data_IF_240037277564
#
_entry.id   IF_240037277564
#
_cell.length_a   1.000
_cell.length_b   1.000
_cell.length_c   1.000
_cell.angle_alpha   90.00
_cell.angle_beta   90.00
_cell.angle_gamma   90.00
#
_symmetry.space_group_name_H-M   'P 1'
#
loop_
_entity.id
_entity.type
_entity.pdbx_description
1 polymer ?
#
# COMPACT_ATOMS: atom_id res chain seq x y z
N UNK A 1 -24.05 -1.93 -12.62
CA UNK A 1 -24.69 -1.45 -13.83
C UNK A 1 -26.19 -1.25 -13.46
N UNK A 2 -26.09 -0.17 -15.08
CA UNK A 2 -27.39 0.87 -14.77
C UNK A 2 -28.02 0.18 -16.20
N UNK A 3 -28.68 -0.97 -15.42
CA UNK A 3 -29.58 -1.35 -17.03
C UNK A 3 -30.73 -1.01 -17.08
N UNK A 4 -31.46 0.70 -16.58
CA UNK A 4 -32.29 1.19 -16.90
C UNK A 4 -32.92 1.84 -18.58
N UNK A 5 -31.84 1.63 -19.47
CA UNK A 5 -31.44 2.30 -21.29
C UNK A 5 -31.83 0.91 -21.97
N UNK A 6 -32.31 -0.48 -21.09
CA UNK A 6 -32.57 -1.96 -21.74
C UNK A 6 -33.62 -1.25 -22.46
N UNK A 7 -33.97 -1.47 -23.98
CA UNK A 7 -35.04 -1.42 -24.36
C UNK A 7 -35.77 -2.59 -24.98
N UNK A 8 -36.79 -3.59 -24.33
CA UNK A 8 -37.13 -4.87 -24.73
C UNK A 8 -37.70 -4.46 -26.15
N UNK A 9 -37.15 -5.40 -26.70
CA UNK A 9 -37.10 -5.93 -28.32
C UNK A 9 -37.55 -7.02 -28.83
N UNK A 10 -39.02 -7.16 -30.06
CA UNK A 10 -39.21 -8.46 -30.12
C UNK A 10 -37.64 -8.54 -31.72
N UNK A 11 -37.18 -9.95 -31.11
CA UNK A 11 -35.78 -10.66 -32.05
C UNK A 11 -36.96 -11.11 -32.72
N UNK A 12 -36.61 -11.36 -34.54
CA UNK A 12 -37.31 -12.27 -35.30
C UNK A 12 -36.14 -13.63 -35.68
N UNK A 13 -36.46 -14.14 -35.99
CA UNK A 13 -35.71 -15.24 -36.47
C UNK A 13 -34.44 -14.93 -37.15
N UNK A 14 -33.05 -15.35 -37.05
CA UNK A 14 -32.05 -14.92 -37.36
C UNK A 14 -31.47 -13.34 -36.95
N UNK A 15 -32.54 -12.61 -36.83
CA UNK A 15 -31.87 -11.45 -36.14
C UNK A 15 -30.87 -11.17 -34.97
N UNK A 16 -30.20 -10.06 -34.46
CA UNK A 16 -29.04 -9.98 -33.71
C UNK A 16 -29.22 -8.22 -33.25
N UNK A 17 -29.83 -8.25 -31.72
CA UNK A 17 -29.77 -6.70 -31.35
C UNK A 17 -28.14 -7.45 -30.33
N UNK A 18 -27.69 -5.83 -29.99
CA UNK A 18 -26.79 -5.42 -29.65
C UNK A 18 -26.27 -4.26 -28.41
N UNK A 19 -26.25 -4.79 -27.35
CA UNK A 19 -26.43 -4.43 -25.69
C UNK A 19 -24.56 -3.62 -25.73
N UNK A 20 -24.36 -2.42 -24.83
CA UNK A 20 -23.37 -2.15 -24.32
C UNK A 20 -23.58 -2.34 -23.03
N UNK A 21 -22.72 -2.71 -22.21
CA UNK A 21 -22.39 -1.86 -20.56
C UNK A 21 -21.24 -1.32 -20.32
N UNK A 22 -21.00 -0.10 -19.74
CA UNK A 22 -19.81 0.13 -19.17
C UNK A 22 -20.03 -0.08 -18.05
N UNK A 23 -18.66 -0.72 -17.51
CA UNK A 23 -17.55 -0.49 -15.79
C UNK A 23 -16.64 0.50 -15.28
N UNK A 24 -16.91 0.76 -14.21
CA UNK A 24 -15.82 1.78 -14.09
C UNK A 24 -15.09 1.16 -12.99
N UNK A 25 -13.83 0.48 -13.20
CA UNK A 25 -12.93 -0.49 -12.41
C UNK A 25 -12.97 0.52 -10.77
N UNK A 26 -13.23 0.58 -9.60
CA UNK A 26 -12.62 1.03 -8.60
C UNK A 26 -11.76 0.02 -7.86
N UNK A 27 -11.36 0.73 -6.57
CA UNK A 27 -10.16 -0.20 -5.57
C UNK A 27 -10.08 -1.31 -5.61
N UNK A 28 -11.78 -1.84 -4.77
CA UNK A 28 -12.24 -3.06 -4.61
C UNK A 28 -12.30 -4.58 -6.28
N UNK A 29 -12.11 -3.78 -6.99
CA UNK A 29 -11.85 -4.21 -8.59
C UNK A 29 -10.18 -4.77 -8.42
N UNK A 30 -9.39 -3.41 -7.90
CA UNK A 30 -8.31 -3.71 -8.20
C UNK A 30 -7.40 -4.77 -7.27
N UNK A 31 -7.92 -4.57 -6.32
CA UNK A 31 -8.01 -5.76 -5.03
C UNK A 31 -8.06 -7.00 -5.29
N UNK A 32 -9.11 -7.35 -5.84
CA UNK A 32 -9.85 -8.90 -5.87
C UNK A 32 -8.73 -9.38 -7.28
N UNK A 33 -8.23 -8.36 -7.86
CA UNK A 33 -7.32 -8.81 -9.24
C UNK A 33 -8.06 -9.27 -10.29
N UNK A 34 -9.02 -9.39 -10.09
CA UNK A 34 -10.33 -9.21 -11.55
C UNK A 34 -11.85 -8.57 -11.26
N UNK A 35 -12.18 -8.46 -12.32
CA UNK A 35 -13.55 -8.71 -11.97
C UNK A 35 -14.46 -9.36 -13.87
N UNK A 36 -15.31 -10.08 -12.71
CA UNK A 36 -16.49 -11.05 -14.13
C UNK A 36 -17.85 -10.50 -14.23
N UNK A 37 -18.40 -10.83 -15.33
CA UNK A 37 -19.73 -10.19 -15.66
C UNK A 37 -19.85 -11.38 -16.38
N UNK A 38 -21.47 -11.09 -16.32
CA UNK A 38 -22.08 -12.38 -16.77
C UNK A 38 -23.84 -11.59 -17.04
N UNK A 39 -24.57 -12.03 -18.53
CA UNK A 39 -25.83 -11.60 -18.54
C UNK A 39 -26.75 -12.14 -18.94
N UNK A 40 -27.77 -12.37 -17.83
CA UNK A 40 -29.03 -13.78 -18.55
C UNK A 40 -29.95 -12.55 -19.45
N UNK A 41 -30.01 -13.19 -20.99
CA UNK A 41 -31.20 -12.90 -21.77
C UNK A 41 -32.45 -13.72 -21.43
N UNK A 42 -33.83 -12.81 -21.55
CA UNK A 42 -34.69 -13.44 -21.25
C UNK A 42 -36.04 -12.78 -22.70
N UNK A 43 -36.67 -13.75 -22.81
CA UNK A 43 -37.58 -13.58 -24.30
C UNK A 43 -38.75 -14.56 -23.54
N UNK A 44 -40.21 -13.65 -24.43
CA UNK A 44 -41.00 -15.14 -24.38
C UNK A 44 -41.37 -15.08 -25.92
N UNK A 45 -41.20 -16.60 -26.44
CA UNK A 45 -41.90 -16.86 -27.43
C UNK A 45 -43.56 -16.82 -27.51
N UNK A 46 -44.01 -17.06 -28.61
CA UNK A 46 -45.13 -16.67 -29.39
C UNK A 46 -46.35 -17.64 -28.37
N UNK A 47 -45.96 -18.62 -28.37
CA UNK A 47 -46.44 -19.87 -27.88
C UNK A 47 -46.96 -19.57 -26.03
N UNK A 48 -46.39 -18.39 -25.70
CA UNK A 48 -46.21 -18.03 -24.15
C UNK A 48 -44.93 -18.76 -23.13
N UNK A 49 -44.08 -19.62 -23.75
CA UNK A 49 -42.72 -20.24 -23.07
C UNK A 49 -42.02 -19.39 -23.10
N UNK A 50 -41.19 -18.93 -22.14
CA UNK A 50 -39.89 -18.24 -21.46
C UNK A 50 -38.64 -19.20 -22.01
N UNK A 51 -38.18 -18.21 -22.68
CA UNK A 51 -37.12 -18.95 -23.25
C UNK A 51 -35.44 -17.98 -22.43
N UNK A 52 -34.65 -18.09 -22.31
CA UNK A 52 -33.28 -17.67 -21.47
C UNK A 52 -32.57 -18.06 -21.84
N UNK A 53 -31.14 -17.48 -21.88
CA UNK A 53 -29.62 -17.99 -22.17
C UNK A 53 -28.67 -17.12 -21.23
N UNK A 54 -27.98 -17.70 -20.59
CA UNK A 54 -26.72 -16.84 -20.16
C UNK A 54 -26.08 -16.75 -21.29
N UNK A 55 -24.92 -15.35 -20.91
CA UNK A 55 -23.63 -14.88 -21.69
C UNK A 55 -22.91 -16.09 -21.66
N UNK A 56 -21.75 -16.15 -22.74
CA UNK A 56 -20.54 -16.92 -22.79
C UNK A 56 -19.54 -15.73 -23.05
N UNK A 57 -18.50 -16.10 -22.50
CA UNK A 57 -16.99 -15.16 -23.14
C UNK A 57 -16.63 -14.82 -24.59
N UNK A 58 -17.31 -15.85 -25.14
CA UNK A 58 -17.14 -15.99 -26.74
C UNK A 58 -15.76 -16.89 -26.41
N UNK A 59 -15.29 -17.59 -25.95
CA UNK A 59 -13.86 -18.72 -26.03
C UNK A 59 -14.71 -20.21 -26.40
N UNK A 60 -13.69 -20.69 -27.57
CA UNK A 60 -14.17 -21.75 -27.95
C UNK A 60 -13.49 -23.16 -27.68
N UNK A 61 -12.92 -22.88 -26.17
CA UNK A 61 -11.86 -23.97 -25.77
C UNK A 61 -12.29 -25.20 -26.08
N UNK A 62 -11.86 -25.94 -25.47
CA UNK A 62 -12.12 -27.62 -25.38
C UNK A 62 -13.13 -27.60 -23.96
N UNK A 63 -13.16 -26.52 -22.82
CA UNK A 63 -13.10 -26.02 -21.49
C UNK A 63 -14.25 -25.36 -21.52
N UNK A 64 -15.30 -24.96 -22.81
CA UNK A 64 -15.94 -24.47 -23.05
C UNK A 64 -17.50 -24.74 -22.37
N UNK A 65 -17.95 -24.36 -21.46
CA UNK A 65 -19.11 -24.55 -20.96
C UNK A 65 -20.34 -24.12 -21.74
N UNK A 66 -20.37 -23.15 -22.52
CA UNK A 66 -21.06 -22.55 -23.11
C UNK A 66 -21.78 -21.93 -22.05
N UNK A 67 -21.68 -20.96 -21.24
CA UNK A 67 -22.19 -20.09 -20.27
C UNK A 67 -20.85 -19.54 -19.21
N UNK A 68 -19.91 -19.32 -19.82
CA UNK A 68 -18.69 -18.65 -19.02
C UNK A 68 -18.69 -17.31 -18.93
N UNK A 69 -18.53 -17.02 -17.80
CA UNK A 69 -18.46 -15.19 -17.54
C UNK A 69 -17.12 -14.39 -18.00
N UNK A 70 -17.70 -13.76 -18.43
CA UNK A 70 -16.18 -12.56 -19.08
C UNK A 70 -15.56 -12.15 -18.11
N UNK A 71 -14.26 -12.78 -18.16
CA UNK A 71 -13.23 -12.36 -17.25
C UNK A 71 -12.43 -10.81 -17.44
N UNK A 72 -12.31 -10.04 -17.08
CA UNK A 72 -11.11 -9.13 -16.98
C UNK A 72 -10.02 -9.41 -16.18
N UNK A 73 -8.67 -9.57 -15.95
CA UNK A 73 -7.65 -9.53 -14.99
C UNK A 73 -7.44 -8.65 -15.22
N UNK A 74 -6.54 -7.69 -13.90
CA UNK A 74 -6.33 -6.64 -13.17
C UNK A 74 -4.58 -6.97 -12.96
N UNK A 75 -3.50 -6.33 -13.54
CA UNK A 75 -2.53 -6.19 -12.97
C UNK A 75 -2.04 -5.44 -11.20
N UNK A 76 -1.84 -6.55 -10.40
CA UNK A 76 -1.84 -6.01 -9.01
C UNK A 76 -0.14 -5.76 -8.85
N UNK A 77 0.27 -4.60 -8.35
CA UNK A 77 1.55 -3.82 -8.53
C UNK A 77 1.65 -3.35 -6.92
N UNK A 78 1.84 -4.24 -6.18
CA UNK A 78 1.51 -3.33 -4.60
C UNK A 78 3.02 -2.96 -4.12
N UNK A 79 3.16 -1.56 -3.68
CA UNK A 79 4.58 -0.94 -3.25
C UNK A 79 4.22 -0.18 -2.03
N UNK A 80 5.58 -0.07 -1.30
CA UNK A 80 5.63 1.06 -0.54
C UNK A 80 6.89 1.35 -0.17
N UNK A 81 7.13 3.04 0.49
CA UNK A 81 8.32 3.68 0.11
C UNK A 81 7.99 4.18 1.81
N UNK A 82 9.68 3.98 2.28
CA UNK A 82 9.71 4.27 3.63
C UNK A 82 10.88 5.65 4.12
N UNK A 83 10.12 6.68 4.48
CA UNK A 83 11.11 7.70 4.65
C UNK A 83 11.31 7.76 6.28
N UNK A 84 12.79 8.06 6.57
CA UNK A 84 12.78 8.54 7.75
C UNK A 84 13.97 9.70 8.06
N UNK A 85 13.40 10.56 8.39
CA UNK A 85 14.33 11.91 8.96
C UNK A 85 14.44 12.06 10.63
N UNK A 86 15.56 12.68 11.01
CA UNK A 86 16.07 13.29 12.09
C UNK A 86 16.24 15.07 12.27
N UNK A 87 16.22 15.25 13.62
CA UNK A 87 16.38 16.48 13.75
C UNK A 87 16.91 16.68 15.15
N UNK A 88 17.89 17.55 15.47
CA UNK A 88 18.38 16.90 16.57
C UNK A 88 17.76 18.71 17.35
N UNK A 89 17.47 18.42 18.42
CA UNK A 89 16.94 19.49 19.22
C UNK A 89 17.80 20.01 20.44
N UNK A 90 18.45 20.83 20.32
CA UNK A 90 19.55 21.27 21.52
C UNK A 90 18.68 21.59 22.32
N UNK A 91 19.10 21.47 23.54
CA UNK A 91 18.22 21.56 24.83
C UNK A 91 18.59 22.45 26.06
N UNK A 92 19.72 22.37 25.85
CA UNK A 92 20.94 23.44 26.79
C UNK A 92 21.46 24.40 26.00
N UNK A 93 20.82 24.84 24.52
CA UNK A 93 21.38 26.21 24.45
C UNK A 93 22.65 26.31 23.81
N UNK A 94 23.85 25.31 24.30
CA UNK A 94 24.78 25.20 23.52
C UNK A 94 25.85 25.31 22.75
N UNK A 95 24.94 25.14 21.61
CA UNK A 95 24.82 25.19 20.40
C UNK A 95 25.50 23.80 19.59
N UNK A 96 25.52 22.46 20.31
CA UNK A 96 26.44 21.81 19.97
C UNK A 96 25.41 20.25 20.09
N UNK A 97 25.50 19.35 19.73
CA UNK A 97 25.39 18.23 20.03
C UNK A 97 25.28 17.67 21.13
N UNK A 98 24.93 17.02 22.32
CA UNK A 98 25.54 16.53 23.62
C UNK A 98 24.56 16.05 24.23
N UNK A 99 25.09 15.22 25.73
CA UNK A 99 24.27 14.99 26.56
C UNK A 99 23.01 15.58 27.11
N UNK A 100 21.67 14.89 26.52
CA UNK A 100 20.49 15.42 27.10
C UNK A 100 19.97 16.14 25.97
N UNK A 101 20.31 16.41 24.70
CA UNK A 101 19.75 16.80 23.80
C UNK A 101 19.00 15.25 23.16
N UNK A 102 17.75 15.69 22.55
CA UNK A 102 17.14 14.99 21.64
C UNK A 102 16.96 15.04 20.50
N UNK A 103 17.14 13.78 20.15
CA UNK A 103 17.00 13.47 18.83
C UNK A 103 15.47 13.58 18.22
N UNK A 104 14.78 13.78 17.51
CA UNK A 104 13.54 13.71 16.70
C UNK A 104 12.93 12.92 15.53
N UNK A 105 12.63 11.93 15.47
CA UNK A 105 12.36 11.21 14.38
C UNK A 105 11.40 11.74 13.67
N UNK A 106 11.04 11.78 12.50
CA UNK A 106 9.67 11.85 11.78
C UNK A 106 9.94 10.52 10.85
N UNK A 107 8.91 9.34 11.18
CA UNK A 107 8.90 8.03 9.52
C UNK A 107 7.76 8.52 8.99
N UNK A 108 8.07 8.37 7.64
CA UNK A 108 6.63 8.22 7.06
C UNK A 108 6.52 6.87 6.14
N UNK A 109 5.25 6.11 5.75
CA UNK A 109 4.93 5.52 5.05
C UNK A 109 4.23 5.58 4.09
N UNK A 110 4.34 5.00 2.81
CA UNK A 110 3.07 5.43 1.31
C UNK A 110 2.56 4.26 1.19
N UNK A 111 1.86 4.26 0.36
CA UNK A 111 1.20 2.90 -0.39
C UNK A 111 1.74 3.56 -1.87
N UNK A 112 2.73 3.23 -2.19
CA UNK A 112 2.85 3.60 -3.99
C UNK A 112 2.43 2.95 -4.98
N UNK A 113 1.75 1.72 -4.52
CA UNK A 113 1.48 0.85 -5.38
C UNK A 113 -0.02 0.67 -5.97
N UNK A 114 -0.66 -0.06 -6.63
CA UNK A 114 -2.29 0.07 -6.52
C UNK A 114 -3.19 -0.60 -6.09
N UNK A 115 -2.45 -1.78 -4.99
CA UNK A 115 -3.54 -2.33 -4.48
C UNK A 115 -3.44 -1.60 -3.10
N UNK A 116 -4.50 -1.79 -2.03
CA UNK A 116 -4.77 -1.82 -0.68
C UNK A 116 -3.65 -2.97 0.07
N UNK A 117 -2.62 -1.77 0.82
CA UNK A 117 -2.24 -2.88 2.05
C UNK A 117 -2.49 -3.39 3.21
N UNK A 118 -2.09 -4.07 3.74
CA UNK A 118 -2.94 -4.81 5.33
C UNK A 118 -2.05 -5.52 5.80
N UNK A 119 -2.11 -5.49 7.70
CA UNK A 119 -1.08 -5.72 7.91
C UNK A 119 0.06 -5.39 8.68
N UNK A 120 0.15 -3.94 8.56
CA UNK A 120 1.41 -3.35 8.48
C UNK A 120 2.31 -3.18 9.67
N UNK A 121 3.33 -3.63 9.75
CA UNK A 121 4.10 -3.71 10.89
C UNK A 121 5.17 -3.23 10.53
N UNK A 122 6.41 -2.87 11.77
CA UNK A 122 7.60 -2.36 11.46
C UNK A 122 8.56 -3.14 12.73
N UNK A 123 10.19 -3.28 12.65
CA UNK A 123 10.64 -3.51 12.88
C UNK A 123 11.91 -2.07 13.11
N UNK A 124 12.39 -1.55 14.40
CA UNK A 124 12.90 -0.48 14.41
C UNK A 124 14.69 -1.14 14.89
N UNK A 125 15.41 -0.41 14.05
CA UNK A 125 16.76 -0.55 14.49
C UNK A 125 17.56 0.35 14.65
N UNK A 126 17.75 0.41 15.98
CA UNK A 126 18.73 1.86 16.98
C UNK A 126 19.92 1.32 17.22
N UNK A 127 21.15 1.99 16.72
CA UNK A 127 22.38 1.68 16.94
C UNK A 127 23.55 2.94 17.42
N UNK A 128 24.28 3.05 18.26
CA UNK A 128 25.55 3.54 18.33
C UNK A 128 26.02 3.54 17.32
N UNK A 129 27.17 4.44 16.81
CA UNK A 129 28.33 4.43 15.35
C UNK A 129 29.66 3.23 15.95
N UNK A 130 29.49 2.53 17.27
CA UNK A 130 30.08 1.40 16.86
C UNK A 130 29.67 -0.06 16.84
N UNK A 131 28.27 0.46 16.80
CA UNK A 131 27.44 -0.97 15.80
C UNK A 131 26.46 -1.66 17.67
N UNK A 132 26.60 -0.86 18.60
CA UNK A 132 26.20 -1.60 19.76
C UNK A 132 24.30 -1.01 19.83
N UNK A 133 23.58 -1.97 20.25
CA UNK A 133 22.40 -1.44 20.34
C UNK A 133 21.60 -0.43 20.92
N UNK A 134 21.24 0.66 21.19
CA UNK A 134 20.21 1.33 21.66
C UNK A 134 18.81 1.13 22.04
N UNK A 135 18.29 1.60 23.01
CA UNK A 135 17.53 2.08 22.91
C UNK A 135 16.22 3.34 22.82
N UNK A 136 15.55 3.38 21.88
CA UNK A 136 14.71 4.37 21.96
C UNK A 136 14.22 5.73 23.39
N UNK A 137 14.37 6.61 23.51
CA UNK A 137 13.26 7.26 24.59
C UNK A 137 12.08 7.26 24.44
N UNK A 138 11.15 7.17 23.30
CA UNK A 138 10.24 6.89 22.83
C UNK A 138 9.61 6.49 21.47
N UNK A 139 8.63 5.75 21.23
CA UNK A 139 8.22 5.93 19.85
C UNK A 139 9.20 3.90 19.43
N UNK A 140 8.68 4.07 18.26
CA UNK A 140 7.83 4.45 17.06
C UNK A 140 6.47 4.53 17.35
N UNK A 141 5.70 5.65 17.59
CA UNK A 141 4.48 5.87 17.71
C UNK A 141 3.71 6.71 16.61
N UNK A 142 2.28 6.03 16.19
CA UNK A 142 1.79 6.67 15.19
C UNK A 142 1.20 8.16 15.30
N UNK A 143 1.15 9.07 14.49
CA UNK A 143 1.03 10.09 14.75
C UNK A 143 -0.35 10.49 14.29
N UNK A 144 -1.18 10.05 14.82
CA UNK A 144 -2.65 10.21 14.87
C UNK A 144 -3.24 12.39 14.83
N UNK A 145 -2.42 12.65 14.67
CA UNK A 145 -3.03 14.26 15.26
C UNK A 145 -3.56 15.34 13.70
N UNK A 146 -3.30 13.89 12.55
CA UNK A 146 -3.79 14.78 10.83
C UNK A 146 -4.98 14.13 10.62
N UNK A 147 -5.16 13.31 11.44
CA UNK A 147 -6.24 11.79 10.66
C UNK A 147 -7.58 11.59 11.88
N UNK A 148 -8.51 12.04 11.44
CA UNK A 148 -9.77 11.39 11.85
C UNK A 148 -10.58 9.89 12.04
N UNK A 149 -9.93 9.26 11.27
CA UNK A 149 -9.51 7.74 11.80
C UNK A 149 -8.66 6.79 12.40
N UNK A 150 -9.42 6.24 13.28
CA UNK A 150 -8.01 4.89 14.33
C UNK A 150 -7.99 4.20 13.89
N UNK A 151 -6.34 3.80 14.33
CA UNK A 151 -5.82 2.59 13.81
C UNK A 151 -6.11 1.59 12.87
N UNK A 152 -6.15 1.99 11.60
CA UNK A 152 -5.86 1.32 10.32
C UNK A 152 -4.99 0.44 10.03
N UNK A 153 -4.76 -0.92 10.57
CA UNK A 153 -3.71 -1.69 10.12
C UNK A 153 -3.60 -1.76 8.66
N UNK A 154 -4.50 -0.79 7.68
CA UNK A 154 -4.76 -0.90 6.29
C UNK A 154 -3.95 0.21 5.71
N UNK A 155 -3.11 0.62 5.20
CA UNK A 155 -2.70 1.51 4.35
C UNK A 155 -3.50 1.61 2.75
N UNK A 156 -4.05 2.40 2.66
CA UNK A 156 -5.12 2.43 1.26
C UNK A 156 -4.06 3.15 -0.02
N UNK A 157 -4.25 2.99 -1.06
CA UNK A 157 -3.46 3.38 -2.03
C UNK A 157 -3.22 4.68 -2.38
N UNK A 158 -2.03 5.23 -2.05
CA UNK A 158 -1.54 6.82 -2.20
C UNK A 158 -1.99 7.58 -0.61
N UNK A 159 -2.29 6.40 0.21
CA UNK A 159 -2.24 6.87 1.97
C UNK A 159 -1.01 6.69 2.23
N UNK A 160 -0.77 8.24 3.24
CA UNK A 160 0.47 8.35 3.92
C UNK A 160 0.41 8.55 5.32
N UNK A 161 1.03 7.30 5.87
CA UNK A 161 1.18 7.19 7.60
C UNK A 161 2.45 7.94 8.06
N UNK A 162 2.12 8.54 9.15
CA UNK A 162 3.18 9.40 10.01
C UNK A 162 3.97 8.28 11.56
N UNK A 163 4.82 8.07 11.53
CA UNK A 163 4.88 7.78 12.98
C UNK A 163 6.13 8.47 13.63
N UNK A 164 6.32 8.89 14.89
CA UNK A 164 7.18 10.11 16.07
C UNK A 164 7.85 9.15 16.64
N UNK A 165 9.44 9.28 16.88
CA UNK A 165 10.27 8.60 17.79
C UNK A 165 11.15 9.85 18.71
N UNK A 166 11.63 9.32 19.44
CA UNK A 166 12.40 10.35 19.96
C UNK A 166 13.93 9.61 20.84
N UNK A 167 15.00 10.18 20.91
CA UNK A 167 15.76 9.66 21.94
C UNK A 167 16.50 10.62 21.90
N UNK A 168 16.55 10.81 23.72
CA UNK A 168 17.71 11.77 24.21
C UNK A 168 19.16 11.05 24.68
N UNK A 169 19.91 12.09 23.84
CA UNK A 169 21.11 11.41 23.81
C UNK A 169 21.89 11.05 25.24
N UNK A 170 22.60 10.06 25.25
CA UNK A 170 23.02 9.70 26.92
C UNK A 170 24.72 9.28 26.46
N UNK A 171 25.31 9.04 27.52
CA UNK A 171 26.81 8.69 27.11
C UNK A 171 27.20 7.54 26.50
N UNK A 172 26.53 7.08 25.85
CA UNK A 172 26.53 5.77 25.08
C UNK A 172 26.86 6.32 23.57
N UNK A 173 26.12 6.76 23.22
CA UNK A 173 25.76 7.54 21.75
C UNK A 173 26.88 8.52 21.88
N UNK A 174 27.24 9.32 23.24
CA UNK A 174 28.61 10.52 22.77
C UNK A 174 30.02 9.39 22.71
N UNK A 175 30.09 8.66 23.51
CA UNK A 175 31.04 7.70 23.78
C UNK A 175 31.24 7.17 22.37
N UNK A 176 30.71 7.15 21.48
CA UNK A 176 30.75 6.20 20.06
C UNK A 176 30.99 7.25 18.94
N UNK A 177 30.76 8.32 19.40
CA UNK A 177 30.43 9.78 18.24
C UNK A 177 29.19 9.71 17.75
N UNK A 178 28.12 9.22 17.93
CA UNK A 178 26.85 9.33 17.10
C UNK A 178 26.11 8.05 17.36
N UNK A 179 24.89 8.14 16.52
CA UNK A 179 24.11 6.69 16.17
C UNK A 179 23.69 6.84 14.80
N UNK A 180 22.93 5.62 14.63
CA UNK A 180 22.39 5.55 13.70
C UNK A 180 21.10 4.96 13.74
N UNK A 181 20.21 4.89 12.87
CA UNK A 181 18.81 4.61 12.90
C UNK A 181 18.07 3.97 11.59
N UNK A 182 17.65 2.97 11.45
CA UNK A 182 16.98 2.34 10.30
C UNK A 182 15.79 1.99 11.04
N UNK A 183 14.48 1.78 9.90
CA UNK A 183 13.02 1.20 10.34
C UNK A 183 12.43 0.49 9.16
N UNK A 184 12.63 -0.60 9.04
CA UNK A 184 11.39 -1.81 8.03
C UNK A 184 10.06 -1.82 8.18
N UNK A 185 9.43 -1.66 7.24
CA UNK A 185 7.62 -1.69 7.21
C UNK A 185 7.52 -3.11 6.50
N UNK A 186 6.54 -3.97 6.80
CA UNK A 186 6.22 -4.68 6.39
C UNK A 186 4.46 -4.68 6.36
N UNK A 187 3.81 -5.58 4.78
CA UNK A 187 2.65 -5.18 5.04
C UNK A 187 2.24 -6.48 3.62
N UNK A 188 1.13 -6.79 3.75
CA UNK A 188 0.50 -7.47 2.79
C UNK A 188 -0.31 -7.53 1.71
N UNK A 189 -0.05 -7.54 0.61
CA UNK A 189 -0.83 -7.37 -0.27
C UNK A 189 -2.31 -8.24 -0.80
N UNK A 190 -2.93 -7.94 -1.60
CA UNK A 190 -4.30 -8.77 -1.65
C UNK A 190 -3.75 -10.33 -1.44
N UNK A 191 -4.36 -11.46 -1.20
CA UNK A 191 -3.95 -12.88 -1.17
C UNK A 191 -2.52 -13.16 -1.18
N UNK A 192 -1.78 -12.21 -0.76
CA UNK A 192 -0.83 -12.50 0.03
C UNK A 192 -0.56 -11.95 1.30
N UNK A 193 0.52 -13.05 2.18
CA UNK A 193 1.18 -12.15 3.53
C UNK A 193 2.36 -11.75 3.22
N UNK A 194 2.73 -10.72 3.98
CA UNK A 194 4.48 -9.69 4.58
C UNK A 194 5.21 -9.96 3.35
N UNK A 195 4.33 -9.66 1.81
CA UNK A 195 5.38 -9.89 0.91
C UNK A 195 5.39 -8.34 0.25
N UNK A 196 4.81 -7.14 0.84
CA UNK A 196 5.82 -5.96 0.22
C UNK A 196 6.24 -5.56 1.80
N UNK A 197 7.36 -4.88 1.84
CA UNK A 197 8.86 -4.36 2.66
C UNK A 197 9.60 -3.28 2.01
N UNK A 198 9.86 -2.56 2.87
CA UNK A 198 10.89 -0.85 2.83
C UNK A 198 11.67 -1.14 3.97
N UNK A 199 13.07 -0.87 3.46
CA UNK A 199 13.68 -0.16 4.68
C UNK A 199 13.74 1.19 4.43
N UNK A 200 13.49 2.05 5.62
CA UNK A 200 13.25 3.45 5.26
C UNK A 200 14.70 4.25 4.80
N UNK A 201 14.69 4.97 4.05
CA UNK A 201 16.04 6.27 3.20
C UNK A 201 15.60 7.53 4.11
N UNK A 202 16.85 8.21 4.19
CA UNK A 202 16.99 9.49 4.66
C UNK A 202 16.57 10.82 4.09
N UNK A 203 15.73 10.56 2.43
CA UNK A 203 15.18 11.14 1.95
C UNK A 203 16.48 12.47 1.42
N UNK A 204 17.57 12.08 1.70
CA UNK A 204 18.61 12.56 1.10
C UNK A 204 19.35 12.31 -0.38
N UNK A 205 19.27 12.60 -1.32
CA UNK A 205 20.23 12.26 -3.31
C UNK A 205 21.72 11.80 -2.58
N UNK A 206 22.42 11.51 -1.86
CA UNK A 206 23.40 11.03 -1.49
C UNK A 206 23.10 9.62 -0.74
N UNK A 207 24.39 8.56 -1.23
CA UNK A 207 24.22 7.47 -0.50
C UNK A 207 24.98 7.82 0.64
N UNK A 208 24.13 7.70 1.80
CA UNK A 208 24.77 8.55 3.62
C UNK A 208 24.83 7.07 3.77
N UNK A 209 25.27 5.86 3.84
CA UNK A 209 26.14 4.76 4.20
C UNK A 209 27.04 4.22 3.83
N UNK A 210 27.04 4.61 2.09
CA UNK A 210 27.97 4.14 1.34
C UNK A 210 28.07 3.18 0.77
N UNK A 211 26.90 2.31 1.14
CA UNK A 211 26.51 0.87 0.24
C UNK A 211 26.19 0.65 -1.30
N UNK A 212 26.25 1.68 -1.54
CA UNK A 212 25.76 2.42 -3.23
C UNK A 212 24.27 2.03 -3.72
N UNK A 213 23.53 2.35 -2.77
CA UNK A 213 21.73 2.23 -2.79
C UNK A 213 21.56 3.53 -2.12
N UNK A 214 21.11 4.34 -2.80
CA UNK A 214 20.30 5.83 -1.90
C UNK A 214 18.91 5.54 -1.60
N UNK A 215 18.73 4.21 -1.70
CA UNK A 215 16.69 4.43 -1.61
C UNK A 215 16.53 3.71 -0.09
N UNK A 216 18.11 3.17 0.92
CA UNK A 216 17.99 2.36 1.83
C UNK A 216 18.43 3.09 3.08
N UNK A 217 19.16 4.40 3.08
CA UNK A 217 19.98 4.83 3.94
C UNK A 217 19.43 5.20 5.01
N UNK A 218 20.45 5.07 5.95
CA UNK A 218 20.70 4.92 7.36
C UNK A 218 20.09 6.52 7.95
N UNK A 219 19.39 7.01 8.78
CA UNK A 219 19.45 8.38 9.66
C UNK A 219 20.37 8.13 10.02
N UNK A 220 21.81 8.89 10.12
CA UNK A 220 22.96 9.21 10.56
C UNK A 220 23.16 10.43 11.39
N UNK A 221 23.37 10.30 12.69
CA UNK A 221 23.57 11.44 13.49
C UNK A 221 24.84 11.42 14.61
N UNK A 222 25.73 12.57 14.03
CA UNK A 222 26.97 12.49 14.32
C UNK A 222 26.98 13.86 16.02
N UNK A 223 27.29 13.23 16.80
CA UNK A 223 27.63 13.86 18.05
C UNK A 223 28.69 14.30 18.60
#
# INVERSE_FOLDING_TARGET
>A
IDTSAWLVRDIAPGQTEIYTAIYVIGQTSADSGSVSNTVTATGTAPDGSMVFDISDDGDTGTTDTGNDPTVVAMDQIPSMEVIKTANVVDNDGNGKNGIGDTIEYTITVENTGNTDLTGLSFVDTFKDLNGDLIVLSSGPIYDDSSISSPLSSTLEVGEIKTYLATFIINQQAVNAGGVSNSITFTASSPGKSNNVFDVSDDNLPSDGDGDGDSTNDLSLIHI
#
